data_IF_263388489469
#
_entry.id   IF_263388489469
#
_cell.length_a   1.000
_cell.length_b   1.000
_cell.length_c   1.000
_cell.angle_alpha   90.00
_cell.angle_beta   90.00
_cell.angle_gamma   90.00
#
_symmetry.space_group_name_H-M   'P 1'
#
loop_
_entity.id
_entity.type
_entity.pdbx_description
1 polymer ?
#
# COMPACT_ATOMS: atom_id res chain seq x y z
N UNK A 1 -3.97 -20.13 4.42
CA UNK A 1 -3.97 -18.70 5.46
C UNK A 1 -4.16 -17.99 4.69
N UNK A 2 -5.53 -16.47 5.68
CA UNK A 2 -5.86 -15.48 5.04
C UNK A 2 -5.12 -14.62 5.26
N UNK A 3 -5.03 -13.60 4.26
CA UNK A 3 -3.64 -12.38 4.39
C UNK A 3 -4.27 -11.63 6.03
N UNK A 4 -4.20 -11.53 7.12
CA UNK A 4 -4.15 -10.58 7.71
C UNK A 4 -3.53 -9.09 7.48
N UNK A 5 -3.73 -8.25 8.39
CA UNK A 5 -2.78 -6.73 7.78
C UNK A 5 -1.34 -7.07 7.99
N UNK A 6 -0.64 -7.74 8.93
CA UNK A 6 0.28 -7.74 9.05
C UNK A 6 1.56 -8.86 8.14
N UNK A 7 0.78 -9.28 7.18
CA UNK A 7 1.03 -10.01 6.50
C UNK A 7 1.13 -9.28 5.11
N UNK A 8 0.11 -8.67 4.80
CA UNK A 8 0.09 -7.81 3.65
C UNK A 8 0.98 -6.53 4.04
N UNK A 9 1.21 -5.83 5.02
CA UNK A 9 2.53 -4.89 5.18
C UNK A 9 3.87 -5.78 5.03
N UNK A 10 3.96 -6.95 5.67
CA UNK A 10 5.34 -8.12 5.32
C UNK A 10 5.75 -8.44 3.98
N UNK A 11 4.71 -8.61 3.00
CA UNK A 11 5.30 -8.58 1.95
C UNK A 11 5.27 -7.65 0.96
N UNK A 12 5.05 -6.55 0.66
CA UNK A 12 5.71 -5.57 0.37
C UNK A 12 6.89 -4.57 0.98
N UNK A 13 7.13 -5.19 2.28
CA UNK A 13 8.40 -4.57 3.31
C UNK A 13 9.30 -5.88 1.95
N UNK A 14 9.04 -6.82 2.01
CA UNK A 14 9.71 -7.89 1.72
C UNK A 14 10.01 -7.41 -0.22
N UNK A 15 8.92 -7.24 -0.94
CA UNK A 15 9.04 -6.57 -1.92
C UNK A 15 9.97 -5.38 -2.05
N UNK A 16 9.64 -4.00 -0.94
CA UNK A 16 10.65 -3.22 -1.04
C UNK A 16 12.45 -3.44 -1.12
N UNK A 17 12.76 -4.79 0.07
CA UNK A 17 13.75 -4.88 0.18
C UNK A 17 14.42 -5.33 -1.06
N UNK A 18 13.55 -5.97 -2.34
CA UNK A 18 14.34 -6.89 -3.10
C UNK A 18 14.01 -5.92 -4.83
N UNK A 19 13.52 -5.06 -4.80
CA UNK A 19 13.17 -4.35 -5.80
C UNK A 19 13.94 -3.10 -5.77
N UNK A 20 14.60 -3.27 -7.03
CA UNK A 20 15.87 -2.67 -7.58
C UNK A 20 16.03 -1.19 -7.32
N UNK A 21 15.33 -0.15 -7.78
CA UNK A 21 14.83 1.22 -6.85
C UNK A 21 14.40 1.34 -5.93
N UNK A 22 14.08 0.41 -5.08
CA UNK A 22 13.62 0.55 -3.32
C UNK A 22 14.44 -0.16 -2.60
N UNK A 23 15.57 -1.02 -2.74
CA UNK A 23 16.47 -1.93 -1.50
C UNK A 23 16.15 -1.37 -0.61
N UNK A 24 15.02 -1.76 0.42
CA UNK A 24 14.98 -1.23 1.84
C UNK A 24 15.87 -1.95 2.47
N UNK A 25 16.83 -0.78 3.09
CA UNK A 25 17.45 -1.23 4.35
C UNK A 25 17.28 -1.06 5.91
N UNK A 26 17.31 -1.81 7.06
CA UNK A 26 17.71 -0.72 8.27
C UNK A 26 18.38 0.45 8.08
N UNK A 27 19.78 0.29 7.43
CA UNK A 27 20.74 1.25 7.38
C UNK A 27 20.10 2.63 6.32
N UNK A 28 19.33 1.90 5.23
CA UNK A 28 18.74 2.93 4.01
C UNK A 28 16.97 2.63 4.16
N UNK A 29 16.50 3.73 4.90
CA UNK A 29 15.19 3.09 5.42
C UNK A 29 14.03 3.68 3.91
N UNK A 30 13.63 3.07 2.89
CA UNK A 30 13.01 3.29 1.91
C UNK A 30 11.57 2.34 1.99
N UNK A 31 11.43 2.11 2.77
CA UNK A 31 10.00 1.98 3.18
C UNK A 31 9.34 2.39 4.52
N UNK A 32 8.11 2.58 4.47
CA UNK A 32 7.14 3.01 5.44
C UNK A 32 5.97 2.55 5.42
N UNK A 33 5.13 2.65 6.68
CA UNK A 33 4.04 2.10 6.73
C UNK A 33 3.51 3.59 7.49
N UNK A 34 1.86 3.76 6.80
CA UNK A 34 0.79 4.59 7.04
C UNK A 34 -0.37 4.10 7.73
N UNK A 35 -0.71 4.36 8.70
CA UNK A 35 -2.45 4.74 9.02
C UNK A 35 -3.03 5.79 8.59
N UNK A 36 -4.30 4.65 7.99
CA UNK A 36 -5.16 5.35 6.75
C UNK A 36 -6.79 5.39 7.21
N UNK A 37 -7.41 5.94 7.70
CA UNK A 37 -8.82 6.11 8.06
C UNK A 37 -9.60 5.84 6.57
N UNK A 38 -10.79 5.20 6.78
CA UNK A 38 -11.78 5.37 5.58
C UNK A 38 -12.60 6.48 5.64
N UNK A 39 -12.55 7.03 6.77
CA UNK A 39 -13.59 8.35 7.13
C UNK A 39 -12.60 9.67 6.65
N UNK A 40 -13.04 10.20 5.55
CA UNK A 40 -12.46 11.04 4.59
C UNK A 40 -12.20 12.41 5.11
N UNK A 41 -12.45 13.14 6.31
CA UNK A 41 -12.15 13.93 7.29
C UNK A 41 -10.34 13.52 8.01
N UNK A 42 -10.75 12.38 8.75
CA UNK A 42 -9.89 11.62 9.20
C UNK A 42 -8.49 11.27 8.48
N UNK A 43 -8.77 11.06 7.01
CA UNK A 43 -7.77 10.57 5.95
C UNK A 43 -7.08 11.53 5.15
N UNK A 44 -7.36 13.09 5.39
CA UNK A 44 -7.23 14.29 4.76
C UNK A 44 -5.70 14.70 6.25
N UNK A 45 -5.75 14.28 7.56
CA UNK A 45 -5.45 14.18 8.59
C UNK A 45 -4.27 13.43 8.66
N UNK A 46 -4.73 12.51 8.30
CA UNK A 46 -3.56 11.05 8.32
C UNK A 46 -2.71 11.29 7.10
N UNK A 47 -2.89 11.74 6.08
CA UNK A 47 -2.62 12.02 4.61
C UNK A 47 -1.28 13.20 4.83
N UNK A 48 -1.74 14.43 5.89
CA UNK A 48 -1.00 15.51 6.50
C UNK A 48 0.17 15.03 7.25
N UNK A 49 -0.23 13.76 7.58
CA UNK A 49 1.14 12.99 8.91
C UNK A 49 2.07 12.14 7.79
N UNK A 50 1.74 11.84 7.11
CA UNK A 50 2.59 11.31 5.72
C UNK A 50 3.80 12.14 5.32
N UNK A 51 3.07 13.18 5.36
CA UNK A 51 4.48 14.34 4.53
C UNK A 51 5.63 14.54 5.92
N UNK A 52 5.31 14.36 7.08
CA UNK A 52 6.39 14.31 8.36
C UNK A 52 6.99 13.12 8.07
N UNK A 53 6.81 12.03 8.18
CA UNK A 53 7.00 10.67 8.21
C UNK A 53 8.00 10.51 6.48
N UNK A 54 7.68 11.14 5.42
CA UNK A 54 9.08 10.91 4.22
C UNK A 54 9.72 11.85 4.73
N UNK A 55 9.70 13.04 4.89
CA UNK A 55 10.55 14.41 4.93
C UNK A 55 11.99 13.44 5.96
N UNK A 56 11.21 12.91 7.15
CA UNK A 56 12.01 12.38 8.51
C UNK A 56 12.92 11.27 8.49
N UNK A 57 12.22 10.25 8.04
CA UNK A 57 12.42 8.95 8.44
C UNK A 57 12.98 7.77 7.08
N UNK A 58 12.77 8.59 5.59
CA UNK A 58 12.61 7.90 4.51
C UNK A 58 13.82 8.82 3.58
N UNK A 59 14.75 7.45 3.67
CA UNK A 59 16.49 7.84 2.83
C UNK A 59 16.46 7.71 1.50
N UNK A 60 15.90 8.47 0.44
CA UNK A 60 15.76 7.79 -0.75
C UNK A 60 17.50 9.11 -1.26
N UNK A 61 18.57 8.60 -2.14
CA UNK A 61 19.40 9.18 -2.72
C UNK A 61 18.78 9.50 -4.13
N UNK A 62 19.70 10.03 -5.27
CA UNK A 62 19.29 10.52 -6.84
C UNK A 62 18.89 8.74 -7.92
N UNK A 63 17.65 9.22 -8.01
CA UNK A 63 17.46 8.22 -8.52
C UNK A 63 17.04 6.87 -7.95
N UNK A 64 16.64 6.76 -6.19
CA UNK A 64 16.10 5.92 -5.45
C UNK A 64 14.74 6.03 -5.53
N UNK A 65 14.04 5.20 -4.98
CA UNK A 65 12.74 5.25 -4.60
C UNK A 65 11.95 4.78 -3.11
N UNK A 66 11.31 5.07 -2.87
CA UNK A 66 10.61 4.63 -1.73
C UNK A 66 9.54 4.20 -1.82
N UNK A 67 8.82 3.24 -1.06
CA UNK A 67 7.40 2.69 -0.88
C UNK A 67 7.00 2.98 0.32
N UNK A 68 6.00 3.38 0.68
CA UNK A 68 4.77 4.19 1.93
C UNK A 68 3.74 2.89 1.46
N UNK A 69 3.23 2.37 2.35
CA UNK A 69 1.93 1.30 2.20
C UNK A 69 0.50 1.85 3.38
N UNK A 70 0.04 1.54 3.04
CA UNK A 70 -1.35 2.26 3.41
C UNK A 70 -1.67 1.33 4.51
N UNK A 71 -2.52 1.45 5.37
CA UNK A 71 -2.59 0.16 6.49
C UNK A 71 -4.19 -0.36 5.91
N UNK A 72 -3.84 -1.49 5.51
CA UNK A 72 -5.39 -2.10 4.72
C UNK A 72 -6.83 -2.50 5.55
N UNK A 73 -7.94 -1.71 4.96
CA UNK A 73 -8.99 -1.34 5.65
C UNK A 73 -9.87 -2.56 5.53
N UNK A 74 -11.03 -2.86 6.40
CA UNK A 74 -11.79 -4.44 6.18
C UNK A 74 -13.04 -4.15 6.02
N UNK A 75 -13.69 -4.24 5.88
CA UNK A 75 -15.62 -4.25 5.61
C UNK A 75 -16.21 -6.22 4.89
N UNK A 76 -17.07 -6.21 5.82
CA UNK A 76 -17.60 -7.52 5.94
C UNK A 76 -18.65 -7.33 5.10
N UNK A 77 -18.42 -7.58 3.85
CA UNK A 77 -20.40 -8.14 3.16
C UNK A 77 -20.65 -9.49 3.39
N UNK A 78 -21.96 -9.27 3.41
CA UNK A 78 -23.11 -10.44 3.61
C UNK A 78 -23.73 -10.59 2.10
N UNK A 79 -23.94 -11.23 1.64
CA UNK A 79 -24.48 -11.85 0.66
C UNK A 79 -26.39 -11.75 0.58
N UNK A 80 -26.75 -11.72 2.04
CA UNK A 80 -28.36 -11.96 2.47
C UNK A 80 -28.30 -13.13 3.11
N UNK A 81 -27.21 -14.02 2.76
CA UNK A 81 -27.26 -15.73 2.65
C UNK A 81 -26.25 -16.36 3.67
N UNK A 82 -25.58 -17.40 3.42
CA UNK A 82 -24.82 -17.96 4.40
C UNK A 82 -23.69 -17.72 4.15
N UNK A 83 -22.76 -17.03 2.94
CA UNK A 83 -21.36 -16.49 3.34
C UNK A 83 -21.27 -15.33 2.70
N UNK A 84 -20.64 -14.97 4.17
CA UNK A 84 -19.65 -13.55 4.40
C UNK A 84 -18.37 -13.78 3.96
N UNK A 85 -18.25 -12.43 3.08
CA UNK A 85 -17.22 -12.03 2.20
C UNK A 85 -16.49 -11.22 2.79
N UNK A 86 -15.41 -10.79 3.21
CA UNK A 86 -14.64 -9.81 4.00
C UNK A 86 -13.29 -8.95 2.48
N UNK A 87 -14.07 -8.37 2.67
CA UNK A 87 -13.42 -7.03 1.53
C UNK A 87 -12.03 -6.38 2.31
N UNK A 88 -11.07 -6.05 1.32
CA UNK A 88 -9.75 -5.16 2.03
C UNK A 88 -9.25 -4.44 0.94
N UNK A 89 -9.35 -3.22 1.46
CA UNK A 89 -9.21 -2.17 1.03
C UNK A 89 -7.55 -1.84 1.13
N UNK A 90 -6.72 -1.73 0.08
CA UNK A 90 -4.91 -1.39 0.38
C UNK A 90 -5.17 -0.73 -0.68
N UNK A 91 -3.66 -0.06 -0.18
CA UNK A 91 -3.35 0.91 -0.96
C UNK A 91 -1.40 1.35 -0.90
N UNK A 92 -0.54 1.40 -1.66
CA UNK A 92 0.60 1.89 -1.46
C UNK A 92 0.86 3.07 -2.63
N UNK A 93 1.96 4.02 -2.28
CA UNK A 93 2.80 5.12 -2.61
C UNK A 93 4.33 4.34 -2.99
N UNK A 94 4.31 4.57 -4.34
CA UNK A 94 5.52 4.73 -4.87
C UNK A 94 6.22 6.30 -5.20
N UNK A 95 7.35 6.87 -4.25
CA UNK A 95 8.11 7.87 -4.21
C UNK A 95 9.39 8.11 -4.43
N UNK A 96 9.70 9.24 -5.60
CA UNK A 96 10.93 9.97 -5.48
C UNK A 96 10.69 11.16 -5.26
N UNK A 97 12.60 12.05 -4.64
CA UNK A 97 12.38 13.03 -5.04
C UNK A 97 13.07 13.48 -5.95
N UNK A 98 12.70 14.89 -6.51
CA UNK A 98 13.29 15.59 -8.06
C UNK A 98 14.02 16.82 -7.12
N UNK A 99 15.08 17.38 -8.14
CA UNK A 99 15.55 18.12 -7.46
C UNK A 99 14.66 19.91 -7.29
N UNK A 100 13.92 19.58 -7.82
CA UNK A 100 13.23 21.16 -7.87
C UNK A 100 11.55 20.52 -8.21
N UNK A 101 10.30 21.17 -7.84
CA UNK A 101 9.27 21.07 -8.16
C UNK A 101 8.52 22.08 -9.67
N UNK A 102 10.00 22.99 -9.75
CA UNK A 102 9.80 23.30 -11.03
C UNK A 102 10.47 23.07 -12.25
N UNK A 103 10.90 22.01 -11.86
CA UNK A 103 11.56 20.92 -13.34
C UNK A 103 10.54 20.10 -13.65
N UNK A 104 9.57 20.68 -14.36
CA UNK A 104 8.27 19.73 -15.26
C UNK A 104 8.75 18.55 -16.07
N UNK A 105 10.20 18.35 -16.62
CA UNK A 105 10.30 17.16 -17.31
C UNK A 105 11.01 16.37 -16.58
N UNK A 106 11.66 17.16 -15.03
CA UNK A 106 12.00 15.75 -14.03
C UNK A 106 11.00 15.34 -12.66
N UNK A 107 9.71 16.32 -13.13
CA UNK A 107 8.78 15.14 -12.43
C UNK A 107 7.95 14.51 -13.44
N UNK A 108 7.65 14.99 -14.66
CA UNK A 108 7.16 13.65 -15.47
C UNK A 108 8.08 12.36 -15.61
N UNK A 109 8.86 12.84 -15.83
CA UNK A 109 10.37 11.27 -15.57
C UNK A 109 10.10 10.52 -13.78
N UNK A 110 9.39 11.08 -13.13
CA UNK A 110 9.80 10.67 -12.01
C UNK A 110 8.01 9.82 -11.48
N UNK A 111 6.78 10.45 -12.07
CA UNK A 111 5.86 10.40 -12.26
C UNK A 111 5.87 8.59 -13.17
N UNK A 112 6.22 8.54 -14.46
CA UNK A 112 6.38 7.53 -15.16
C UNK A 112 7.83 6.40 -14.38
N UNK A 113 8.80 6.89 -13.82
CA UNK A 113 9.34 5.66 -12.97
C UNK A 113 8.83 5.27 -11.92
N UNK A 114 7.72 5.97 -11.22
CA UNK A 114 7.21 5.44 -10.39
C UNK A 114 5.70 4.71 -10.23
N UNK A 115 5.38 5.06 -11.36
CA UNK A 115 3.98 4.47 -11.90
C UNK A 115 4.88 2.94 -12.46
N UNK A 116 5.51 2.78 -13.29
CA UNK A 116 6.18 1.16 -13.89
C UNK A 116 6.76 0.50 -12.49
N UNK A 117 7.29 1.21 -11.78
CA UNK A 117 7.95 0.19 -10.21
C UNK A 117 6.30 0.20 -9.31
N UNK A 118 5.39 0.71 -9.32
CA UNK A 118 4.58 0.32 -9.10
C UNK A 118 3.61 -1.26 -9.66
N UNK A 119 3.57 -0.56 -10.90
CA UNK A 119 3.34 -2.06 -11.63
C UNK A 119 4.13 -2.65 -11.46
N UNK A 120 5.34 -3.15 -11.39
CA UNK A 120 6.31 -4.18 -11.13
C UNK A 120 5.60 -4.74 -9.88
N UNK A 121 5.71 -4.14 -8.84
CA UNK A 121 4.87 -4.41 -7.55
C UNK A 121 3.76 -5.04 -7.69
N UNK A 122 2.60 -4.53 -8.36
CA UNK A 122 1.55 -4.92 -7.79
C UNK A 122 1.57 -6.19 -8.88
N UNK A 123 2.34 -6.62 -9.75
CA UNK A 123 2.87 -7.68 -10.69
C UNK A 123 3.23 -9.10 -9.94
N UNK A 124 4.37 -8.40 -8.69
CA UNK A 124 4.80 -9.33 -7.79
C UNK A 124 3.80 -9.59 -6.52
N UNK A 125 3.01 -8.63 -6.24
CA UNK A 125 1.81 -8.89 -5.45
C UNK A 125 0.77 -9.72 -5.80
N UNK A 126 0.51 -9.79 -7.07
CA UNK A 126 -0.66 -10.89 -7.50
C UNK A 126 0.40 -12.28 -7.88
N UNK A 127 1.01 -12.33 -8.17
CA UNK A 127 1.80 -13.66 -8.28
C UNK A 127 2.07 -14.22 -7.13
N UNK A 128 2.57 -13.51 -5.98
CA UNK A 128 2.32 -14.08 -4.68
C UNK A 128 1.22 -14.76 -3.92
N UNK A 129 0.03 -13.47 -4.39
CA UNK A 129 -1.26 -14.14 -3.86
C UNK A 129 -1.72 -14.75 -4.93
N UNK A 130 -1.74 -15.24 -5.78
CA UNK A 130 -2.15 -16.41 -7.06
C UNK A 130 -2.16 -17.50 -6.55
N UNK A 131 -0.72 -18.49 -5.70
CA UNK A 131 -0.74 -19.34 -4.58
C UNK A 131 -2.37 -19.13 -3.35
N UNK A 132 -2.84 -18.46 -3.43
CA UNK A 132 -3.61 -18.05 -2.37
C UNK A 132 -5.15 -18.28 -2.47
N UNK A 133 -4.99 -19.94 -2.79
CA UNK A 133 -6.76 -20.06 -3.27
C UNK A 133 -7.63 -18.96 -2.79
N UNK A 134 -7.89 -18.81 -1.53
CA UNK A 134 -8.85 -17.96 -0.64
C UNK A 134 -8.92 -16.58 -1.28
N UNK A 135 -7.58 -16.06 -1.77
CA UNK A 135 -7.80 -14.56 -1.78
C UNK A 135 -7.84 -14.55 -3.32
N UNK A 136 -8.30 -13.41 -3.42
CA UNK A 136 -8.60 -12.57 -4.61
C UNK A 136 -8.67 -11.27 -4.97
N UNK A 137 -7.94 -10.38 -6.02
CA UNK A 137 -7.53 -9.67 -6.22
C UNK A 137 -9.14 -9.40 -7.41
N UNK A 138 -10.12 -7.71 -6.83
CA UNK A 138 -10.85 -7.66 -7.24
C UNK A 138 -10.64 -7.34 -8.93
N UNK A 139 -11.64 -7.78 -9.59
CA UNK A 139 -11.39 -7.17 -11.35
C UNK A 139 -12.05 -5.50 -11.36
N UNK A 140 -10.97 -5.24 -12.11
CA UNK A 140 -10.85 -3.73 -12.40
C UNK A 140 -10.95 -2.84 -10.97
N UNK A 141 -10.51 -3.06 -10.05
CA UNK A 141 -10.35 -2.27 -8.43
C UNK A 141 -8.97 -1.94 -8.50
N UNK A 142 -7.74 -2.15 -9.59
CA UNK A 142 -6.72 -1.68 -9.41
C UNK A 142 -6.48 0.21 -9.77
N UNK A 143 -6.67 0.97 -9.43
CA UNK A 143 -6.52 2.58 -9.72
C UNK A 143 -5.09 3.03 -9.41
N UNK A 144 -4.43 3.30 -10.10
CA UNK A 144 -3.40 4.23 -10.39
C UNK A 144 -3.57 5.78 -10.12
N UNK A 145 -2.88 6.90 -9.27
CA UNK A 145 -3.18 8.05 -9.45
C UNK A 145 -1.70 8.99 -9.00
N UNK A 146 -1.96 9.90 -9.78
CA UNK A 146 0.10 11.06 -9.86
C UNK A 146 -0.71 11.65 -8.26
N UNK A 147 0.79 11.06 -7.65
CA UNK A 147 0.54 12.39 -6.25
C UNK A 147 1.73 13.27 -6.21
N UNK A 148 1.61 14.32 -5.37
CA UNK A 148 2.46 15.07 -5.06
C UNK A 148 2.28 16.56 -5.88
N UNK A 149 2.93 17.51 -5.34
CA UNK A 149 3.91 17.40 -4.72
C UNK A 149 3.62 17.67 -3.12
N UNK A 150 4.70 16.70 -2.31
CA UNK A 150 4.95 16.16 -0.90
C UNK A 150 5.58 16.50 0.16
N UNK A 151 5.70 16.59 1.09
CA UNK A 151 6.90 16.96 2.02
C UNK A 151 7.50 18.35 2.14
N UNK A 152 8.73 18.68 1.75
CA UNK A 152 9.63 19.63 1.28
C UNK A 152 9.16 20.32 -0.34
N UNK A 153 8.06 20.06 -0.83
CA UNK A 153 7.59 20.10 -2.34
C UNK A 153 8.59 19.20 -3.13
N UNK A 154 9.77 18.18 -3.02
CA UNK A 154 10.30 17.46 -3.74
C UNK A 154 9.82 16.11 -3.59
N UNK A 155 8.45 15.63 -3.37
CA UNK A 155 8.24 14.36 -3.38
C UNK A 155 7.52 14.40 -4.41
N UNK A 156 7.20 12.96 -5.32
CA UNK A 156 6.03 12.82 -6.79
C UNK A 156 6.84 11.51 -6.63
N UNK A 157 4.85 10.98 -7.12
CA UNK A 157 5.48 9.57 -7.58
C UNK A 157 3.68 8.94 -7.88
N UNK A 158 3.49 7.85 -7.56
CA UNK A 158 2.04 7.25 -8.02
C UNK A 158 1.34 6.54 -6.96
N UNK A 159 0.49 6.65 -6.44
CA UNK A 159 -0.52 5.73 -5.99
C UNK A 159 -1.09 5.50 -6.52
N UNK A 160 -1.34 3.60 -5.65
CA UNK A 160 -2.18 2.35 -6.07
C UNK A 160 -2.94 2.24 -5.24
N UNK A 161 -4.19 1.98 -5.42
CA UNK A 161 -5.48 1.71 -4.60
C UNK A 161 -5.75 0.24 -5.36
N UNK A 162 -6.08 -0.96 -4.70
CA UNK A 162 -6.99 -2.16 -4.88
C UNK A 162 -7.38 -2.79 -4.14
N UNK A 163 -8.30 -3.69 -4.74
CA UNK A 163 -9.21 -4.23 -3.26
C UNK A 163 -9.04 -5.83 -3.71
N UNK A 164 -8.74 -6.79 -2.80
CA UNK A 164 -8.94 -8.01 -2.15
C UNK A 164 -9.77 -8.06 -1.45
N UNK A 165 -10.61 -10.04 -2.02
CA UNK A 165 -11.27 -10.44 -1.10
C UNK A 165 -10.98 -12.09 -0.40
N UNK A 166 -11.48 -12.59 0.84
CA UNK A 166 -11.50 -13.56 1.43
C UNK A 166 -12.68 -14.06 2.00
N UNK A 167 -12.89 -15.10 1.86
CA UNK A 167 -14.08 -15.80 2.80
C UNK A 167 -14.11 -15.14 4.17
N UNK A 168 -15.21 -15.05 4.60
CA UNK A 168 -15.11 -14.86 6.13
C UNK A 168 -16.07 -15.41 7.18
N UNK A 169 -17.02 -16.70 6.60
CA UNK A 169 -17.55 -16.99 7.70
C UNK A 169 -17.27 -17.89 8.74
N UNK A 170 -16.05 -19.06 8.18
CA UNK A 170 -15.46 -18.82 9.08
C UNK A 170 -14.56 -18.71 10.37
N UNK A 171 -14.40 -17.09 9.65
CA UNK A 171 -13.56 -16.72 10.60
C UNK A 171 -14.19 -15.24 11.75
N UNK A 172 -15.57 -15.44 11.40
CA UNK A 172 -16.63 -15.10 11.81
C UNK A 172 -17.25 -15.98 12.77
N UNK A 173 -17.25 -16.96 12.50
CA UNK A 173 -18.16 -17.89 13.33
C UNK A 173 -17.84 -17.69 15.23
N UNK A 174 -19.00 -18.34 15.72
CA UNK A 174 -18.55 -17.59 17.01
C UNK A 174 -18.08 -19.11 17.91
N UNK A 175 -16.53 -19.06 18.65
CA UNK A 175 -15.65 -19.59 19.36
C UNK A 175 -15.32 -19.47 20.46
N UNK A 176 -16.49 -20.38 21.24
CA UNK A 176 -16.75 -20.17 22.86
C UNK A 176 -15.73 -20.27 23.50
N UNK A 177 -14.70 -21.04 22.80
CA UNK A 177 -13.30 -21.37 23.53
C UNK A 177 -12.54 -19.93 23.24
N UNK A 178 -12.51 -19.06 22.56
CA UNK A 178 -11.98 -17.59 22.79
C UNK A 178 -12.40 -16.86 24.14
N UNK A 179 -13.17 -17.15 24.52
CA UNK A 179 -14.19 -16.17 25.98
C UNK A 179 -13.99 -17.00 27.75
N UNK A 180 -13.89 -16.20 27.85
CA UNK A 180 -13.87 -17.17 29.41
C UNK A 180 -15.44 -17.26 30.08
N UNK A 181 -15.72 -18.52 30.75
CA UNK A 181 -17.21 -18.43 31.26
C UNK A 181 -18.05 -17.54 31.56
#
# INVERSE_FOLDING_TARGET
MMLRHSQYVGLLRELATRHKQIQHTPAAPRFARILVSQDPFQRQVDMHELTTIIGRTLKAGPGQQVLVVESCVTDYQDNLGDNRTRLRHAAYMVLTQVPSATDHNAVEAALDATEQTGEELFGALEHQLATQVKVRVLAGSLGAESIGPLANSTWFGTRFDFDFTTPASGALRYHPDAFLP
#
